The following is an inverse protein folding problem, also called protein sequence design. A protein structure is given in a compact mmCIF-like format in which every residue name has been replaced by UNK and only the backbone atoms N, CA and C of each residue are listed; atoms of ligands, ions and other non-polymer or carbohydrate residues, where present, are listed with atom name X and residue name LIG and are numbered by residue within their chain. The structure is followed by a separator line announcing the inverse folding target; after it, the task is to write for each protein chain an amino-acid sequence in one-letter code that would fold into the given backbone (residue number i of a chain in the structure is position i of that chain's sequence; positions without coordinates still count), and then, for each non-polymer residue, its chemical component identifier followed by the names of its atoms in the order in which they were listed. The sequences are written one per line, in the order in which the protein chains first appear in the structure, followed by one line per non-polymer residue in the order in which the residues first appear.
data_IF_949504006681
#
_entry.id   IF_949504006681
#
_cell.length_a   1.000
_cell.length_b   1.000
_cell.length_c   1.000
_cell.angle_alpha   90.00
_cell.angle_beta   90.00
_cell.angle_gamma   90.00
#
_symmetry.space_group_name_H-M   'P 1'
#
loop_
_entity.id
_entity.type
_entity.pdbx_description
1 polymer ?
#
# COMPACT_ATOMS: atom_id res chain seq x y z
N UNK A 1 -26.24 20.63 -43.03
CA UNK A 1 -26.44 20.24 -41.77
C UNK A 1 -25.23 19.94 -40.84
N UNK A 2 -24.51 20.36 -39.97
CA UNK A 2 -23.50 19.87 -38.09
C UNK A 2 -24.43 19.66 -37.46
N UNK A 3 -24.47 18.65 -36.98
CA UNK A 3 -24.85 18.52 -35.24
C UNK A 3 -23.76 18.07 -34.51
N UNK A 4 -24.08 19.07 -33.41
CA UNK A 4 -22.98 18.51 -32.17
C UNK A 4 -23.09 17.50 -31.21
N UNK A 5 -22.65 16.53 -30.80
CA UNK A 5 -23.06 15.95 -29.77
C UNK A 5 -21.80 15.90 -28.08
N UNK A 6 -22.16 15.77 -27.20
CA UNK A 6 -21.47 15.84 -25.92
C UNK A 6 -21.09 14.39 -25.69
N UNK A 7 -19.63 14.09 -25.51
CA UNK A 7 -19.07 13.12 -24.77
C UNK A 7 -18.24 13.24 -23.59
N UNK A 8 -18.66 12.60 -22.39
CA UNK A 8 -18.16 12.62 -21.51
C UNK A 8 -17.24 11.51 -21.02
N UNK A 9 -15.98 12.27 -20.68
CA UNK A 9 -14.80 10.41 -20.47
C UNK A 9 -14.93 11.00 -19.27
N UNK A 10 -14.78 9.76 -19.11
CA UNK A 10 -14.36 9.92 -17.04
C UNK A 10 -13.03 8.49 -16.96
N UNK A 11 -12.41 9.13 -16.54
CA UNK A 11 -11.06 8.50 -16.23
C UNK A 11 -10.69 7.53 -14.65
N UNK A 12 -10.41 6.25 -15.02
CA UNK A 12 -10.77 5.46 -13.70
C UNK A 12 -8.97 5.18 -13.42
N UNK A 13 -8.60 5.25 -11.88
CA UNK A 13 -7.76 4.84 -11.60
C UNK A 13 -7.48 3.94 -12.36
N UNK A 14 -5.95 3.59 -12.43
CA UNK A 14 -5.43 2.01 -12.85
C UNK A 14 -4.24 1.73 -11.62
N UNK A 15 -3.84 0.27 -11.45
CA UNK A 15 -2.79 0.30 -10.03
C UNK A 15 -1.62 0.45 -11.01
N UNK A 16 -1.38 1.46 -10.84
CA UNK A 16 0.43 1.89 -11.21
C UNK A 16 1.24 2.59 -10.49
N UNK A 17 1.11 2.63 -9.13
CA UNK A 17 2.01 3.35 -8.20
C UNK A 17 2.09 1.76 -7.30
N UNK A 18 3.34 1.43 -6.89
CA UNK A 18 3.20 0.13 -6.12
C UNK A 18 3.56 0.40 -4.36
N UNK A 19 3.19 0.17 -3.53
CA UNK A 19 3.35 0.20 -2.00
C UNK A 19 4.86 0.46 -2.05
N UNK A 20 4.79 1.61 -1.03
CA UNK A 20 6.32 2.39 -0.66
C UNK A 20 6.34 2.09 1.14
N UNK A 21 7.06 1.65 1.35
CA UNK A 21 7.69 1.70 3.23
C UNK A 21 7.88 3.07 3.41
N UNK A 22 7.57 3.80 4.61
CA UNK A 22 7.79 5.13 5.10
C UNK A 22 8.86 4.81 5.73
N UNK A 23 10.20 3.89 5.49
CA UNK A 23 11.43 4.19 6.07
C UNK A 23 12.04 2.62 5.68
N UNK A 24 13.30 2.58 4.72
CA UNK A 24 13.85 1.57 4.20
C UNK A 24 14.43 0.44 5.11
N UNK A 25 14.51 1.01 6.60
CA UNK A 25 15.04 -0.13 7.34
C UNK A 25 14.13 0.22 8.52
N UNK A 26 13.85 -1.10 8.90
CA UNK A 26 13.12 -1.08 10.60
C UNK A 26 13.86 -1.86 11.25
N UNK A 27 14.37 -1.60 12.83
CA UNK A 27 15.08 -2.08 13.58
C UNK A 27 14.19 -2.08 14.83
N UNK A 28 14.34 -3.13 15.97
CA UNK A 28 14.03 -2.99 16.89
C UNK A 28 14.65 -3.88 17.83
N UNK A 29 14.50 -3.93 19.44
CA UNK A 29 15.27 -4.69 19.79
C UNK A 29 14.20 -5.33 21.13
N UNK A 30 14.00 -6.41 21.18
CA UNK A 30 13.37 -7.31 21.93
C UNK A 30 14.16 -7.95 22.86
N UNK A 31 13.52 -7.74 24.36
CA UNK A 31 14.28 -9.16 25.40
C UNK A 31 14.34 -10.85 24.19
N UNK A 32 15.41 -11.13 25.24
CA UNK A 32 15.47 -12.53 24.93
C UNK A 32 14.31 -13.64 24.99
N UNK A 33 12.96 -13.52 26.31
CA UNK A 33 12.01 -14.16 26.64
C UNK A 33 10.80 -12.61 26.75
N UNK A 34 10.55 -13.05 25.34
CA UNK A 34 8.87 -12.09 25.23
C UNK A 34 8.06 -12.96 25.32
N UNK A 35 6.99 -12.42 25.37
CA UNK A 35 5.19 -13.53 25.56
C UNK A 35 5.21 -14.03 24.00
N UNK A 36 4.56 -15.16 23.88
CA UNK A 36 3.95 -14.64 22.55
C UNK A 36 2.56 -14.23 22.29
N UNK A 37 2.97 -13.08 20.94
CA UNK A 37 2.06 -12.66 20.76
C UNK A 37 2.54 -11.13 20.83
N UNK A 38 3.98 -10.68 21.47
CA UNK A 38 4.61 -9.66 22.06
C UNK A 38 5.00 -8.73 20.63
N UNK A 39 4.15 -7.55 20.13
CA UNK A 39 4.49 -6.29 19.15
C UNK A 39 5.83 -6.32 19.51
N UNK A 40 6.39 -6.10 18.38
CA UNK A 40 8.01 -6.33 18.28
C UNK A 40 8.00 -4.91 17.32
N UNK A 41 7.58 -4.52 16.07
CA UNK A 41 7.72 -3.55 15.54
C UNK A 41 6.06 -3.00 14.78
N UNK A 42 5.53 -2.34 14.32
CA UNK A 42 4.99 -1.66 13.31
C UNK A 42 5.32 -0.94 12.24
N UNK A 43 5.47 -1.75 11.05
CA UNK A 43 5.47 -1.41 9.55
C UNK A 43 4.78 -0.67 8.59
N UNK A 44 4.95 0.61 8.35
CA UNK A 44 3.72 1.06 7.39
C UNK A 44 3.99 1.14 6.26
N UNK A 45 3.56 0.67 4.98
CA UNK A 45 3.73 1.00 3.54
C UNK A 45 2.66 2.27 3.32
N UNK A 46 2.66 2.78 2.09
CA UNK A 46 1.54 3.80 1.78
C UNK A 46 1.30 3.49 -0.05
N UNK A 47 0.23 3.46 -0.87
CA UNK A 47 0.20 3.06 -1.98
C UNK A 47 -0.88 4.79 -2.52
N UNK A 48 -0.11 5.05 -3.67
CA UNK A 48 -1.02 6.21 -4.35
C UNK A 48 -2.12 5.84 -4.76
N UNK A 49 -2.33 5.02 -5.37
CA UNK A 49 -3.38 4.40 -6.03
C UNK A 49 -4.78 4.84 -5.31
N UNK A 50 -5.98 4.64 -6.19
CA UNK A 50 -7.54 4.80 -5.25
C UNK A 50 -8.05 3.47 -5.01
N UNK A 51 -8.34 3.69 -4.10
CA UNK A 51 -9.93 2.69 -3.27
C UNK A 51 -9.04 1.54 -3.01
N UNK A 52 -9.63 0.17 -4.32
CA UNK A 52 -8.87 -1.08 -3.70
C UNK A 52 -7.42 -0.94 -4.18
N UNK A 53 -7.19 -0.15 -4.77
CA UNK A 53 -5.98 -0.58 -5.86
C UNK A 53 -4.52 0.25 -4.85
N UNK A 54 -4.93 0.89 -3.69
CA UNK A 54 -3.95 1.68 -2.50
C UNK A 54 -3.99 0.42 -1.61
N UNK A 55 -4.91 -0.35 -1.36
CA UNK A 55 -4.94 -1.27 -0.42
C UNK A 55 -3.47 -2.38 -0.36
N UNK A 56 -2.67 -1.86 0.62
CA UNK A 56 -1.76 -2.60 0.93
C UNK A 56 -1.94 -4.00 1.82
N UNK A 57 -1.19 -5.35 1.46
CA UNK A 57 -1.29 -6.05 2.23
C UNK A 57 0.43 -6.62 2.71
N UNK A 58 0.63 -7.11 3.66
CA UNK A 58 1.93 -7.39 4.01
C UNK A 58 2.28 -8.66 4.35
N UNK A 59 3.87 -9.28 4.00
CA UNK A 59 3.85 -10.69 4.71
C UNK A 59 5.30 -10.89 4.55
N UNK A 60 5.95 -11.72 5.52
CA UNK A 60 7.57 -11.43 4.90
C UNK A 60 7.87 -12.62 3.87
N UNK A 61 8.78 -12.26 3.39
CA UNK A 61 9.70 -12.88 2.25
C UNK A 61 9.72 -14.51 2.90
N UNK A 62 9.01 -15.18 1.94
CA UNK A 62 10.04 -16.97 2.08
C UNK A 62 11.17 -16.67 1.48
N UNK A 63 12.37 -16.69 2.92
CA UNK A 63 13.26 -16.78 2.17
C UNK A 63 13.77 -18.42 2.76
#
# INVERSE_FOLDING_TARGET
MSGTVHVRVNVTDANDNPPVFSKRVYEARVAENPPVGSLVLRVRATDADAGSNGRVSYSFSNV
#
